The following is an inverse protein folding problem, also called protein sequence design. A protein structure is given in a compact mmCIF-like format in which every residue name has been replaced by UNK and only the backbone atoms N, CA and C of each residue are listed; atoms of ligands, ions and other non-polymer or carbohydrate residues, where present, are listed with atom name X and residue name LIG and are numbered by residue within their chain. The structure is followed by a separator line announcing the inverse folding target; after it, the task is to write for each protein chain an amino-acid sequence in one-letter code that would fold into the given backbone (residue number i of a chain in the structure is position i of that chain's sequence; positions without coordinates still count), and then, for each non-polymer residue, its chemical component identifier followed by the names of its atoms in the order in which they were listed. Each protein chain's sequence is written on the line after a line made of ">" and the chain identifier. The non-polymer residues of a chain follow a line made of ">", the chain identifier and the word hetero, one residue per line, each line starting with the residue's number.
data_IF_206522228732
#
_entry.id   IF_206522228732
#
_cell.length_a   1.000
_cell.length_b   1.000
_cell.length_c   1.000
_cell.angle_alpha   90.00
_cell.angle_beta   90.00
_cell.angle_gamma   90.00
#
_symmetry.space_group_name_H-M   'P 1'
#
loop_
_entity.id
_entity.type
_entity.pdbx_description
1 polymer ?
#
# COMPACT_ATOMS: atom_id res chain seq x y z
N UNK A 1 10.29 -10.34 16.17
CA UNK A 1 9.63 -8.86 16.34
C UNK A 1 9.42 -7.97 16.49
N UNK A 2 10.65 -7.36 17.63
CA UNK A 2 10.87 -6.13 18.13
C UNK A 2 12.09 -5.51 17.54
N UNK A 3 13.29 -6.14 16.92
CA UNK A 3 14.47 -5.51 16.40
C UNK A 3 13.88 -5.23 14.64
N UNK A 4 12.50 -6.29 13.86
CA UNK A 4 12.22 -5.82 13.08
C UNK A 4 11.47 -4.61 12.50
N UNK A 5 10.33 -4.49 13.50
CA UNK A 5 10.13 -3.05 13.81
C UNK A 5 10.88 -1.81 13.35
N UNK A 6 12.31 -2.33 14.08
CA UNK A 6 13.16 -0.84 14.22
C UNK A 6 13.72 -0.75 12.53
N UNK A 7 14.01 -1.61 12.08
CA UNK A 7 14.11 -1.69 10.36
C UNK A 7 13.29 -0.86 9.75
N UNK A 8 12.05 -1.42 9.60
CA UNK A 8 10.73 -0.76 9.01
C UNK A 8 10.88 0.86 9.49
N UNK A 9 11.16 1.09 10.85
CA UNK A 9 11.32 2.70 11.39
C UNK A 9 12.40 3.20 11.03
N UNK A 10 13.32 3.13 10.98
CA UNK A 10 14.62 2.99 10.15
C UNK A 10 14.82 3.79 8.43
N UNK A 11 13.77 2.94 7.89
CA UNK A 11 13.46 3.19 6.36
C UNK A 11 11.98 4.14 6.09
N UNK A 12 11.35 4.15 7.30
CA UNK A 12 10.24 5.33 7.31
C UNK A 12 10.86 6.80 7.83
N UNK A 13 12.03 6.46 8.83
CA UNK A 13 12.58 7.86 9.43
C UNK A 13 13.16 8.35 8.70
N UNK A 14 14.10 8.01 7.89
CA UNK A 14 15.04 8.19 6.65
C UNK A 14 14.39 9.15 5.65
N UNK A 15 12.95 8.64 4.96
CA UNK A 15 12.18 9.29 4.09
C UNK A 15 11.31 10.79 5.09
N UNK A 16 11.61 10.36 6.02
CA UNK A 16 10.68 11.36 7.47
C UNK A 16 11.67 12.69 7.34
N UNK A 17 12.89 11.99 7.20
CA UNK A 17 14.13 13.07 7.63
C UNK A 17 14.27 13.60 6.58
N UNK A 18 14.65 13.42 4.94
CA UNK A 18 14.36 13.43 3.66
C UNK A 18 13.39 14.60 3.54
N UNK A 19 12.34 14.07 3.77
CA UNK A 19 10.91 14.87 3.82
C UNK A 19 10.70 16.59 4.62
N UNK A 20 11.49 16.09 6.24
CA UNK A 20 11.95 17.09 6.58
C UNK A 20 13.02 18.06 6.57
N UNK A 21 13.74 17.88 5.81
CA UNK A 21 14.81 18.75 4.89
C UNK A 21 14.30 19.64 3.87
N UNK A 22 13.43 18.55 3.10
CA UNK A 22 12.85 19.21 2.01
C UNK A 22 11.91 20.24 2.37
N UNK A 23 11.20 20.52 3.40
CA UNK A 23 10.08 21.22 4.04
C UNK A 23 10.85 21.96 4.56
N UNK A 24 12.35 21.83 5.48
CA UNK A 24 12.65 22.79 6.32
C UNK A 24 13.48 23.88 5.14
N UNK A 25 14.55 23.20 3.60
CA UNK A 25 14.96 24.13 2.77
C UNK A 25 13.84 25.17 1.93
N UNK A 26 12.61 24.94 2.01
CA UNK A 26 11.77 25.44 1.45
C UNK A 26 11.20 26.40 2.21
N UNK A 27 11.24 26.11 3.64
CA UNK A 27 10.68 27.00 4.69
C UNK A 27 11.51 28.14 4.97
N UNK A 28 12.55 27.84 4.98
CA UNK A 28 14.21 28.85 5.10
C UNK A 28 14.04 29.86 4.17
N UNK A 29 14.17 29.29 3.06
CA UNK A 29 14.33 30.03 1.67
C UNK A 29 12.66 31.28 1.62
N UNK A 30 11.81 30.47 2.27
CA UNK A 30 10.70 31.95 2.35
C UNK A 30 10.60 32.93 3.78
N UNK A 31 11.38 32.17 4.37
CA UNK A 31 11.61 33.20 5.35
C UNK A 31 13.06 34.03 5.34
N UNK A 32 13.72 33.72 4.76
CA UNK A 32 14.85 34.21 4.39
C UNK A 32 14.32 35.87 3.05
N UNK A 33 13.37 34.97 1.77
CA UNK A 33 12.88 36.31 1.47
C UNK A 33 11.65 37.49 2.29
N UNK A 34 11.25 36.30 3.20
CA UNK A 34 10.48 37.73 3.30
C UNK A 34 10.79 38.20 4.82
N UNK A 35 12.19 38.46 5.09
CA UNK A 35 12.92 38.85 6.20
C UNK A 35 13.67 40.28 5.63
N UNK A 36 14.16 39.51 4.67
CA UNK A 36 15.20 40.84 3.72
C UNK A 36 14.10 41.78 3.03
N UNK A 37 13.82 43.02 3.46
CA UNK A 37 13.35 43.87 2.29
C UNK A 37 14.57 43.90 0.52
N UNK A 38 15.07 43.77 0.57
CA UNK A 38 16.12 44.10 -0.41
C UNK A 38 15.87 42.67 -1.67
N UNK A 39 15.56 41.61 -1.02
CA UNK A 39 15.06 40.33 -1.76
C UNK A 39 13.26 40.58 -2.23
N UNK A 40 12.62 42.14 -2.04
CA UNK A 40 11.28 41.77 -2.92
C UNK A 40 11.50 42.21 -4.34
N UNK A 41 12.33 42.08 -4.95
CA UNK A 41 12.49 42.41 -6.15
C UNK A 41 11.69 41.28 -6.72
N UNK A 42 11.42 41.50 -7.98
CA UNK A 42 10.57 40.33 -8.82
C UNK A 42 10.84 38.73 -8.85
N UNK A 43 12.10 38.61 -9.11
CA UNK A 43 13.10 37.55 -8.79
C UNK A 43 12.86 36.78 -7.94
N UNK A 44 12.77 37.64 -6.83
CA UNK A 44 12.34 36.53 -5.22
C UNK A 44 11.47 35.99 -5.13
N UNK A 45 10.10 36.92 -5.88
CA UNK A 45 8.88 37.08 -5.35
C UNK A 45 8.84 35.50 -6.11
N UNK A 46 9.06 35.05 -7.98
CA UNK A 46 8.73 33.54 -8.27
C UNK A 46 9.51 32.64 -7.68
N UNK A 47 10.74 32.85 -6.84
CA UNK A 47 11.41 31.90 -6.20
C UNK A 47 10.57 31.35 -4.75
N UNK A 48 9.95 32.59 -4.22
CA UNK A 48 8.71 32.40 -3.79
C UNK A 48 7.86 31.78 -3.62
N UNK A 49 6.94 31.97 -4.43
CA UNK A 49 5.96 30.96 -5.49
C UNK A 49 6.18 29.60 -5.52
N UNK A 50 7.29 29.76 -6.24
CA UNK A 50 8.12 28.47 -6.33
C UNK A 50 7.97 27.22 -5.18
N UNK A 51 8.63 28.24 -4.33
CA UNK A 51 8.53 27.35 -2.78
C UNK A 51 7.88 27.35 -2.09
N UNK A 52 6.43 27.87 -2.28
CA UNK A 52 5.46 27.94 -1.86
C UNK A 52 4.63 26.67 -2.65
N UNK A 53 4.66 26.70 -3.85
CA UNK A 53 4.22 25.43 -4.81
C UNK A 53 4.83 24.23 -4.40
N UNK A 54 5.67 24.07 -4.39
CA UNK A 54 6.65 23.10 -3.36
C UNK A 54 5.83 22.27 -2.41
N UNK A 55 5.91 23.46 -1.40
CA UNK A 55 5.96 22.80 -0.35
C UNK A 55 4.14 22.39 0.12
N UNK A 56 3.30 22.99 -0.45
CA UNK A 56 1.45 22.81 -0.61
C UNK A 56 1.13 22.16 -1.68
N UNK A 57 1.59 21.89 -3.14
CA UNK A 57 1.51 21.12 -4.37
C UNK A 57 2.23 19.60 -4.29
N UNK A 58 3.20 19.90 -4.51
CA UNK A 58 4.57 18.69 -5.33
C UNK A 58 4.72 18.13 -3.93
N UNK A 59 5.24 18.24 -2.93
CA UNK A 59 5.63 17.72 -1.77
C UNK A 59 4.60 16.94 -1.20
N UNK A 60 3.99 17.62 -1.05
CA UNK A 60 2.43 16.95 -0.18
C UNK A 60 2.14 16.18 -1.12
N UNK A 61 2.01 15.88 -2.59
CA UNK A 61 1.85 14.98 -3.73
C UNK A 61 2.94 13.76 -3.65
N UNK A 62 3.79 13.96 -3.83
CA UNK A 62 5.04 13.00 -3.65
C UNK A 62 4.90 12.07 -2.10
N UNK A 63 4.76 12.38 -1.45
CA UNK A 63 4.43 11.99 -0.04
C UNK A 63 3.17 11.52 -0.17
N UNK A 64 1.71 11.38 -0.62
CA UNK A 64 1.23 10.52 -0.65
C UNK A 64 1.21 9.42 -1.65
N UNK A 65 1.90 9.91 -2.99
CA UNK A 65 2.68 8.70 -3.97
C UNK A 65 2.85 7.74 -2.75
N UNK A 66 3.72 8.32 -1.93
CA UNK A 66 4.92 7.00 -1.49
C UNK A 66 3.91 6.06 -0.79
N UNK A 67 3.22 7.32 0.68
CA UNK A 67 2.39 6.16 1.19
C UNK A 67 1.63 5.40 0.69
N UNK A 68 0.78 5.65 -0.27
CA UNK A 68 -0.56 4.80 -1.32
C UNK A 68 0.03 3.55 -1.61
N UNK A 69 1.49 3.83 -2.59
CA UNK A 69 1.80 2.44 -3.32
C UNK A 69 2.59 1.80 -2.30
N UNK A 70 3.47 2.21 -1.02
CA UNK A 70 4.21 1.10 -0.40
C UNK A 70 3.22 0.38 0.27
N UNK A 71 1.84 1.14 1.02
CA UNK A 71 0.78 0.32 1.71
C UNK A 71 0.34 -0.82 0.47
N UNK A 72 0.00 -0.46 -0.42
CA UNK A 72 -0.46 -1.35 -1.06
C UNK A 72 0.26 -2.26 -1.74
N UNK A 73 1.63 -2.47 -1.72
CA UNK A 73 2.49 -3.09 -2.23
C UNK A 73 2.93 -4.19 -1.13
N UNK A 74 2.73 -3.45 0.05
CA UNK A 74 2.70 -4.43 1.40
C UNK A 74 1.78 -5.14 1.67
N UNK A 75 0.63 -4.69 1.10
CA UNK A 75 -0.76 -6.04 1.73
C UNK A 75 -0.27 -6.85 0.57
N UNK A 76 -0.02 -6.60 -0.35
CA UNK A 76 0.35 -8.11 -1.87
C UNK A 76 1.12 -8.80 -1.48
N UNK A 77 2.40 -8.21 -1.19
CA UNK A 77 3.76 -9.06 -0.29
C UNK A 77 3.54 -9.93 0.99
N UNK A 78 2.13 -9.65 1.94
CA UNK A 78 1.80 -9.70 2.83
C UNK A 78 0.70 -11.22 2.77
N UNK A 79 -0.35 -10.61 1.51
CA UNK A 79 -1.20 -11.70 1.18
C UNK A 79 -0.71 -13.01 0.75
N UNK A 80 0.38 -12.55 0.02
CA UNK A 80 1.73 -14.03 -0.86
C UNK A 80 2.04 -14.93 0.37
N UNK A 81 2.38 -13.95 1.45
CA UNK A 81 3.39 -15.00 2.41
C UNK A 81 2.43 -15.71 3.24
N UNK A 82 1.17 -14.96 3.63
CA UNK A 82 -0.26 -16.04 4.41
C UNK A 82 -0.99 -16.81 2.86
N UNK A 83 -0.81 -16.85 1.83
CA UNK A 83 -1.17 -17.68 1.25
C UNK A 83 -0.16 -18.68 0.98
N UNK A 84 1.30 -18.20 0.72
CA UNK A 84 2.16 -19.32 1.17
C UNK A 84 2.22 -20.52 2.44
N UNK A 85 1.94 -20.09 3.53
CA UNK A 85 2.02 -20.73 4.67
C UNK A 85 0.44 -21.11 4.63
N UNK A 86 -0.62 -20.83 4.45
CA UNK A 86 -1.62 -21.86 4.05
C UNK A 86 -1.93 -23.19 2.88
N UNK A 87 -0.65 -22.67 2.35
CA UNK A 87 -0.71 -23.73 0.83
C UNK A 87 0.27 -24.79 1.88
N UNK A 88 1.53 -24.45 2.72
CA UNK A 88 1.68 -25.54 3.24
C UNK A 88 1.51 -26.33 4.25
N UNK A 89 0.62 -25.52 5.13
CA UNK A 89 -0.34 -26.42 5.86
C UNK A 89 -1.37 -27.26 5.55
N UNK A 90 -2.00 -27.20 4.25
CA UNK A 90 -3.14 -27.46 3.41
C UNK A 90 -2.17 -28.81 3.26
N UNK A 91 -1.35 -28.70 1.88
CA UNK A 91 -0.84 -29.41 0.83
C UNK A 91 0.39 -30.06 1.37
N UNK A 92 0.75 -29.69 2.27
CA UNK A 92 1.98 -30.59 2.97
C UNK A 92 2.03 -30.24 4.41
N UNK A 93 1.29 -31.00 5.07
CA UNK A 93 1.20 -30.82 6.84
C UNK A 93 2.50 -31.15 7.95
N UNK A 94 3.13 -32.26 6.78
CA UNK A 94 4.04 -33.91 7.70
C UNK A 94 5.12 -32.25 7.91
N UNK A 95 5.53 -31.79 6.35
CA UNK A 95 7.08 -30.78 6.59
C UNK A 95 6.33 -29.42 7.08
N UNK A 96 5.14 -29.34 7.25
CA UNK A 96 4.91 -27.52 7.19
C UNK A 96 6.34 -27.34 8.84
N UNK A 97 6.43 -28.01 9.51
CA UNK A 97 7.94 -27.86 10.73
C UNK A 97 8.79 -26.95 10.18
N UNK A 98 9.66 -28.36 9.38
CA UNK A 98 10.93 -28.36 9.03
C UNK A 98 10.34 -27.12 7.68
N UNK A 99 9.47 -26.72 6.49
CA UNK A 99 9.43 -25.46 5.53
C UNK A 99 9.47 -24.45 6.36
N UNK A 100 8.65 -24.33 7.72
CA UNK A 100 7.96 -22.81 8.61
C UNK A 100 9.03 -22.98 9.36
N UNK A 101 9.61 -22.47 9.47
CA UNK A 101 10.77 -22.33 10.46
C UNK A 101 10.94 -20.71 10.89
N UNK A 102 11.45 -20.25 12.05
CA UNK A 102 11.26 -18.94 12.95
C UNK A 102 11.91 -18.01 11.57
N UNK A 103 13.15 -18.75 11.41
CA UNK A 103 14.01 -18.36 10.68
C UNK A 103 13.83 -17.50 9.15
N UNK A 104 12.74 -18.96 8.66
CA UNK A 104 11.76 -18.49 7.40
C UNK A 104 10.74 -17.48 7.31
N UNK A 105 10.21 -17.32 8.85
CA UNK A 105 9.17 -16.27 9.03
C UNK A 105 9.76 -15.14 9.18
N UNK A 106 11.21 -14.78 10.28
CA UNK A 106 12.03 -13.64 10.08
C UNK A 106 12.47 -12.51 8.43
N UNK A 107 12.64 -14.06 8.05
CA UNK A 107 12.92 -13.15 6.17
C UNK A 107 12.22 -12.79 5.43
N UNK A 108 11.18 -13.77 5.56
CA UNK A 108 10.06 -13.62 4.81
C UNK A 108 9.57 -12.11 5.00
N UNK A 109 8.68 -12.20 5.85
CA UNK A 109 8.30 -10.63 6.75
C UNK A 109 9.81 -9.46 6.61
N UNK A 110 10.80 -9.46 6.70
CA UNK A 110 11.47 -8.30 6.01
C UNK A 110 11.60 -8.45 5.18
N UNK A 111 11.40 -9.36 3.99
CA UNK A 111 11.32 -9.22 2.25
C UNK A 111 9.78 -8.52 2.17
N UNK A 112 9.03 -8.76 3.26
CA UNK A 112 7.95 -7.94 2.80
C UNK A 112 7.66 -6.42 3.26
N UNK A 113 8.37 -6.51 3.86
CA UNK A 113 8.65 -4.73 3.85
C UNK A 113 9.68 -4.32 3.20
N UNK A 114 11.09 -4.40 3.03
CA UNK A 114 11.84 -3.97 2.57
C UNK A 114 12.29 -3.56 0.91
N UNK A 115 11.67 -4.64 0.54
CA UNK A 115 11.20 -5.08 -1.14
C UNK A 115 10.39 -3.86 -1.56
N UNK A 116 9.45 -3.98 -0.84
CA UNK A 116 8.30 -2.78 -1.63
C UNK A 116 8.30 -1.34 -1.02
N UNK A 117 9.09 -1.42 0.07
CA UNK A 117 9.42 0.33 0.21
C UNK A 117 11.03 0.62 -0.68
N UNK A 118 11.51 0.18 -1.08
CA UNK A 118 13.36 0.40 -1.86
C UNK A 118 12.21 -0.02 -3.18
N UNK A 119 11.62 -0.23 -3.63
CA UNK A 119 11.09 -0.42 -5.48
C UNK A 119 10.43 1.41 -5.40
N UNK A 120 9.11 1.34 -4.37
CA UNK A 120 8.42 2.30 -4.58
C UNK A 120 9.25 3.65 -4.46
N UNK A 121 10.54 3.48 -3.47
CA UNK A 121 11.32 4.91 -3.51
C UNK A 121 12.30 5.31 -4.58
N UNK A 122 12.45 3.72 -5.48
CA UNK A 122 12.76 4.49 -6.13
C UNK A 122 12.07 4.82 -7.40
N UNK A 123 10.88 4.10 -7.73
CA UNK A 123 10.00 4.93 -8.26
C UNK A 123 10.12 6.33 -8.23
N UNK A 124 9.82 6.86 -6.94
CA UNK A 124 9.37 7.99 -6.32
C UNK A 124 10.58 9.04 -6.64
N UNK A 125 11.84 8.62 -6.52
CA UNK A 125 12.95 9.17 -6.81
C UNK A 125 13.34 9.39 -8.19
N UNK A 126 13.01 8.79 -9.15
CA UNK A 126 12.88 8.96 -10.31
C UNK A 126 11.79 10.21 -10.52
N UNK A 127 10.57 9.75 -10.45
CA UNK A 127 9.35 11.13 -10.78
C UNK A 127 9.85 12.32 -10.20
N UNK A 128 10.73 12.52 -8.44
CA UNK A 128 10.68 13.52 -8.58
C UNK A 128 11.70 14.31 -9.20
N UNK A 129 13.02 13.70 -9.90
CA UNK A 129 13.72 14.03 -10.89
C UNK A 129 13.37 14.68 -12.32
N UNK A 130 12.06 14.28 -12.65
CA UNK A 130 11.50 14.80 -13.91
C UNK A 130 11.01 16.18 -13.43
N UNK A 131 11.44 16.86 -14.65
CA UNK A 131 11.03 18.17 -15.09
C UNK A 131 9.37 18.80 -15.80
N UNK A 132 8.50 19.21 -14.64
CA UNK A 132 7.46 19.25 -14.82
C UNK A 132 6.64 20.37 -15.17
N UNK A 133 5.92 20.43 -16.40
CA UNK A 133 5.38 21.74 -16.75
C UNK A 133 3.79 22.04 -17.19
N UNK A 134 3.10 21.04 -16.34
CA UNK A 134 1.59 21.04 -16.19
C UNK A 134 1.65 21.39 -14.79
N UNK A 135 0.31 21.45 -14.27
CA UNK A 135 0.25 21.73 -12.98
C UNK A 135 -1.58 21.23 -12.40
N UNK A 136 -2.57 20.55 -13.59
CA UNK A 136 -3.92 20.23 -13.37
C UNK A 136 -3.61 18.83 -13.40
N UNK A 137 -3.52 18.58 -11.98
CA UNK A 137 -4.23 16.47 -11.64
C UNK A 137 -5.50 16.76 -11.09
N UNK A 138 -6.57 15.60 -11.98
CA UNK A 138 -7.68 16.15 -11.56
C UNK A 138 -8.12 14.83 -11.02
N UNK A 139 -7.18 14.22 -10.20
CA UNK A 139 -7.33 12.87 -9.16
C UNK A 139 -7.11 13.33 -7.79
N UNK A 140 -8.26 12.93 -6.69
CA UNK A 140 -8.23 13.11 -5.35
C UNK A 140 -6.57 13.19 -4.77
N UNK A 141 -6.16 12.32 -5.20
CA UNK A 141 -4.73 11.69 -4.71
C UNK A 141 -3.95 11.61 -5.67
N UNK A 142 -2.32 12.51 -5.60
CA UNK A 142 -1.74 12.22 -7.01
C UNK A 142 -0.63 10.76 -7.25
N UNK A 143 -0.98 10.68 -8.42
CA UNK A 143 -0.30 9.25 -8.96
C UNK A 143 1.28 9.18 -9.65
N UNK A 144 1.50 8.38 -9.44
CA UNK A 144 3.32 8.79 -10.15
C UNK A 144 3.10 8.41 -11.66
N UNK A 145 1.95 7.48 -12.11
CA UNK A 145 1.48 8.03 -13.58
C UNK A 145 1.03 9.08 -14.52
N UNK A 146 -0.04 9.85 -13.30
CA UNK A 146 -0.62 11.35 -13.24
C UNK A 146 0.70 12.25 -13.75
N UNK A 147 1.67 12.04 -12.50
CA UNK A 147 2.71 13.04 -12.58
C UNK A 147 3.85 13.23 -14.01
N UNK A 148 4.23 11.25 -14.33
CA UNK A 148 4.73 11.27 -15.26
C UNK A 148 4.10 11.92 -16.60
N UNK A 149 3.05 11.80 -16.73
CA UNK A 149 2.05 12.53 -18.20
C UNK A 149 2.50 14.60 -18.01
N UNK A 150 2.80 14.65 -17.18
CA UNK A 150 2.65 15.97 -16.30
C UNK A 150 4.28 16.92 -16.96
N UNK A 151 5.23 15.89 -17.40
CA UNK A 151 6.34 16.19 -17.28
C UNK A 151 6.48 16.41 -18.99
N UNK A 152 7.48 17.70 -19.08
CA UNK A 152 8.03 18.14 -20.40
C UNK A 152 9.19 16.90 -21.18
N UNK A 153 9.57 16.52 -20.72
CA UNK A 153 10.88 15.37 -21.25
C UNK A 153 10.29 14.03 -21.35
N UNK A 154 10.98 12.91 -22.14
CA UNK A 154 10.64 11.65 -22.01
C UNK A 154 10.77 10.91 -20.76
N UNK A 155 9.41 10.00 -20.71
CA UNK A 155 9.79 9.57 -19.56
C UNK A 155 9.94 8.14 -19.80
N UNK A 156 10.26 7.53 -20.47
CA UNK A 156 10.67 6.38 -21.18
C UNK A 156 11.44 5.48 -19.91
N UNK A 157 12.17 5.75 -19.34
CA UNK A 157 13.04 5.56 -18.29
C UNK A 157 12.41 5.04 -16.79
N UNK A 158 11.29 6.25 -16.32
CA UNK A 158 10.38 6.06 -15.55
C UNK A 158 9.66 5.32 -16.19
N UNK A 159 8.98 4.92 -16.97
CA UNK A 159 7.98 3.82 -17.07
C UNK A 159 8.11 2.44 -17.41
N UNK A 160 9.43 2.43 -18.04
CA UNK A 160 10.52 1.06 -17.71
C UNK A 160 10.16 0.67 -15.97
N UNK A 161 10.71 1.10 -16.11
CA UNK A 161 11.23 1.40 -14.12
C UNK A 161 9.50 0.93 -13.02
N UNK A 162 8.53 1.73 -13.77
CA UNK A 162 7.07 1.81 -12.75
C UNK A 162 6.86 0.61 -13.28
N UNK A 163 6.52 0.22 -14.91
CA UNK A 163 6.41 -1.48 -15.28
C UNK A 163 7.15 -2.37 -14.63
N UNK A 164 8.55 -2.42 -14.31
CA UNK A 164 9.11 -3.62 -13.61
C UNK A 164 8.47 -3.47 -12.24
N UNK A 165 8.48 -2.30 -11.13
CA UNK A 165 8.02 -2.53 -10.02
C UNK A 165 7.00 -3.15 -9.71
N UNK A 166 5.59 -2.60 -11.02
CA UNK A 166 3.99 -2.90 -11.12
C UNK A 166 4.47 -4.34 -11.07
N UNK A 167 5.13 -4.85 -12.01
CA UNK A 167 5.20 -6.47 -12.26
C UNK A 167 5.34 -7.31 -11.15
N UNK A 168 6.65 -7.24 -10.28
CA UNK A 168 7.49 -7.54 -9.63
C UNK A 168 6.65 -7.32 -7.68
N UNK A 169 5.22 -6.13 -7.83
CA UNK A 169 5.27 -5.98 -6.59
C UNK A 169 3.65 -6.49 -6.66
N UNK A 170 3.01 -6.54 -8.07
CA UNK A 170 1.58 -6.36 -8.18
C UNK A 170 1.07 -7.72 -8.62
N UNK A 171 2.13 -8.26 -9.96
CA UNK A 171 1.29 -8.93 -11.07
C UNK A 171 1.40 -10.62 -10.30
N UNK A 172 2.87 -10.46 -10.42
CA UNK A 172 3.67 -11.65 -9.85
C UNK A 172 3.15 -12.17 -8.28
N UNK A 173 2.66 -11.38 -7.33
CA UNK A 173 1.93 -11.46 -6.76
C UNK A 173 0.60 -12.15 -6.50
N UNK A 174 0.31 -11.70 -7.39
CA UNK A 174 -1.74 -11.60 -7.89
C UNK A 174 -1.51 -13.26 -8.40
N UNK A 175 -0.84 -13.57 -8.97
CA UNK A 175 -0.68 -14.47 -9.72
C UNK A 175 -0.37 -15.46 -9.38
N UNK A 176 0.71 -15.64 -8.33
CA UNK A 176 0.89 -16.53 -7.05
C UNK A 176 0.48 -17.38 -5.65
N UNK A 177 -0.98 -16.08 -5.66
CA UNK A 177 -2.23 -16.10 -4.79
C UNK A 177 -2.95 -16.99 -5.51
N UNK A 178 -3.34 -16.28 -6.67
CA UNK A 178 -4.19 -17.19 -7.04
C UNK A 178 -3.87 -18.67 -7.44
N UNK A 179 -2.75 -18.86 -8.02
CA UNK A 179 -1.90 -20.15 -8.41
C UNK A 179 -2.22 -20.87 -6.72
N UNK A 180 -2.02 -20.83 -5.50
CA UNK A 180 -1.84 -21.24 -4.50
C UNK A 180 -3.36 -21.31 -3.76
N UNK A 181 -4.40 -20.60 -4.00
CA UNK A 181 -5.60 -20.82 -3.67
C UNK A 181 -6.34 -21.98 -4.52
N UNK A 182 -6.04 -21.73 -5.87
CA UNK A 182 -6.32 -23.36 -6.71
C UNK A 182 -6.17 -24.31 -6.73
N UNK A 183 -4.97 -24.25 -5.89
CA UNK A 183 -4.34 -25.94 -5.33
C UNK A 183 -5.04 -26.15 -3.88
N UNK A 184 -5.09 -25.12 -3.14
CA UNK A 184 -5.92 -25.74 -1.86
C UNK A 184 -7.36 -25.82 -2.24
N UNK A 185 -8.03 -25.21 -3.19
CA UNK A 185 -9.26 -26.18 -3.45
C UNK A 185 -9.12 -26.86 -3.79
N UNK A 186 -8.57 -27.21 -4.60
CA UNK A 186 -8.41 -28.66 -5.50
C UNK A 186 -7.92 -30.10 -4.65
N UNK A 187 -6.95 -29.71 -3.77
CA UNK A 187 -6.79 -30.71 -2.65
C UNK A 187 -8.06 -30.93 -1.51
N UNK A 188 -8.54 -29.76 -0.93
CA UNK A 188 -9.60 -29.62 0.04
C UNK A 188 -10.31 -30.26 -0.92
N UNK A 189 -11.09 -30.58 -1.83
CA UNK A 189 -12.49 -30.98 -2.86
C UNK A 189 -12.28 -32.46 -2.46
N UNK A 190 -11.14 -33.24 -2.18
CA UNK A 190 -10.80 -34.60 -1.98
C UNK A 190 -10.84 -35.15 -0.45
N UNK A 191 -11.23 -33.75 0.73
CA UNK A 191 -10.82 -34.09 2.14
C UNK A 191 -12.32 -33.94 2.72
N UNK A 192 -12.56 -34.75 4.08
CA UNK A 192 -14.07 -34.96 4.78
C UNK A 192 -14.42 -33.49 4.86
N UNK A 193 -15.77 -33.49 4.50
CA UNK A 193 -16.32 -32.13 4.80
C UNK A 193 -16.44 -31.20 6.51
N UNK A 194 -15.87 -31.59 7.46
CA UNK A 194 -15.33 -31.35 8.62
C UNK A 194 -13.96 -30.73 8.55
N UNK A 195 -12.64 -31.21 7.84
CA UNK A 195 -11.81 -30.48 7.03
C UNK A 195 -11.90 -29.40 6.30
N UNK A 196 -12.59 -29.47 5.46
CA UNK A 196 -13.28 -28.45 4.50
C UNK A 196 -13.54 -27.36 5.48
N UNK A 197 -14.61 -27.26 6.28
CA UNK A 197 -15.08 -26.12 7.22
C UNK A 197 -14.40 -25.69 8.11
N UNK A 198 -13.54 -26.24 8.37
CA UNK A 198 -11.36 -25.42 9.17
C UNK A 198 -10.99 -24.45 8.17
N UNK A 199 -10.79 -25.38 6.90
CA UNK A 199 -9.49 -24.63 5.86
C UNK A 199 -10.42 -22.86 5.37
N UNK A 200 -11.87 -23.53 5.06
CA UNK A 200 -12.77 -22.45 4.84
C UNK A 200 -12.54 -20.92 5.50
N UNK A 201 -12.83 -21.74 7.20
CA UNK A 201 -12.50 -20.33 8.17
C UNK A 201 -11.12 -19.43 8.15
N UNK A 202 -10.40 -20.56 7.76
CA UNK A 202 -8.75 -19.74 8.13
C UNK A 202 -8.63 -19.20 6.55
N UNK A 203 -9.02 -19.92 5.34
CA UNK A 203 -8.80 -18.89 3.80
C UNK A 203 -9.49 -17.70 3.27
N UNK A 204 -10.90 -17.93 3.83
CA UNK A 204 -11.92 -17.21 3.73
C UNK A 204 -11.58 -15.55 3.87
N UNK A 205 -10.88 -15.02 5.03
CA UNK A 205 -10.61 -13.94 5.43
C UNK A 205 -9.46 -13.27 4.09
N UNK A 206 -8.22 -14.01 3.64
CA UNK A 206 -7.56 -14.02 2.80
C UNK A 206 -7.91 -13.50 1.92
N UNK A 207 -8.58 -14.37 1.21
CA UNK A 207 -9.49 -14.35 0.29
C UNK A 207 -10.44 -13.46 -0.63
N UNK A 208 -11.39 -12.99 0.43
CA UNK A 208 -11.84 -11.58 0.96
C UNK A 208 -10.68 -10.32 0.42
N UNK A 209 -9.94 -10.58 1.58
CA UNK A 209 -8.76 -9.03 1.29
C UNK A 209 -8.58 -9.03 0.14
N UNK A 210 -7.77 -10.42 -0.88
CA UNK A 210 -7.46 -10.38 -2.24
C UNK A 210 -8.43 -9.61 -2.84
N UNK A 211 -9.67 -10.47 -2.81
CA UNK A 211 -10.29 -10.13 -3.67
C UNK A 211 -10.35 -8.52 -3.98
N UNK A 212 -11.28 -8.33 -2.89
CA UNK A 212 -11.31 -6.10 -2.84
C UNK A 212 -9.91 -5.49 -3.20
N UNK A 213 -9.04 -6.16 -2.96
CA UNK A 213 -7.60 -5.07 -3.08
C UNK A 213 -7.41 -5.11 -4.38
N UNK A 214 -7.45 -6.49 -5.26
CA UNK A 214 -7.54 -6.53 -6.60
C UNK A 214 -8.20 -5.87 -7.61
N UNK A 215 -9.83 -5.71 -6.96
CA UNK A 215 -11.35 -5.04 -7.31
C UNK A 215 -10.60 -3.60 -7.26
N UNK A 216 -10.08 -2.74 -5.85
CA UNK A 216 -9.76 -1.92 -5.73
C UNK A 216 -8.52 -0.99 -6.87
N UNK A 217 -7.59 -2.12 -6.79
CA UNK A 217 -6.24 -1.86 -8.04
C UNK A 217 -6.65 -1.89 -9.32
N UNK A 218 -7.37 -2.23 -9.77
CA UNK A 218 -8.08 -2.63 -11.00
C UNK A 218 -8.75 -1.14 -11.42
N UNK A 219 -9.38 -0.80 -10.30
CA UNK A 219 -10.20 0.59 -10.85
C UNK A 219 -9.55 1.67 -10.85
N UNK A 220 -8.39 1.39 -9.66
CA UNK A 220 -7.14 3.07 -9.47
C UNK A 220 -6.59 2.84 -11.36
N UNK A 221 -6.63 1.74 -11.21
CA UNK A 221 -5.79 1.57 -12.87
C UNK A 221 -6.35 2.13 -14.04
N UNK A 222 -7.48 1.85 -13.97
CA UNK A 222 -8.52 2.02 -14.90
C UNK A 222 -8.79 3.63 -15.22
N UNK A 223 -8.84 3.99 -13.91
CA UNK A 223 -9.21 5.33 -13.73
C UNK A 223 -8.02 6.22 -13.86
N UNK A 224 -6.82 5.64 -13.81
CA UNK A 224 -6.04 6.36 -14.50
C UNK A 224 -5.53 6.01 -16.23
N UNK A 225 -6.39 5.30 -16.87
CA UNK A 225 -6.05 5.49 -18.10
C UNK A 225 -7.48 5.99 -19.08
N UNK A 226 -8.43 6.30 -17.96
CA UNK A 226 -9.97 6.89 -18.66
C UNK A 226 -9.35 8.02 -18.60
N UNK A 227 -10.03 8.93 -19.77
CA UNK A 227 -9.96 10.55 -19.65
C UNK A 227 -11.00 10.90 -18.54
N UNK A 228 -10.34 11.59 -17.65
CA UNK A 228 -11.41 11.71 -16.34
C UNK A 228 -12.40 13.01 -16.50
N UNK A 229 -12.30 14.10 -17.57
CA UNK A 229 -12.72 14.87 -17.73
C UNK A 229 -14.70 14.38 -18.62
N UNK A 230 -14.32 12.87 -19.19
CA UNK A 230 -15.51 12.48 -19.28
C UNK A 230 -16.36 12.01 -18.15
N UNK A 231 -15.87 11.48 -17.12
CA UNK A 231 -16.56 10.50 -16.17
C UNK A 231 -17.24 12.27 -14.90
N UNK A 232 -18.08 11.38 -14.56
CA UNK A 232 -18.30 12.30 -13.32
C UNK A 232 -17.64 12.48 -12.34
N UNK A 233 -17.15 13.22 -11.84
CA UNK A 233 -16.00 13.72 -10.73
C UNK A 233 -16.56 12.84 -9.21
N UNK A 234 -17.76 12.87 -9.20
CA UNK A 234 -18.15 12.24 -7.95
C UNK A 234 -17.77 10.75 -8.26
N UNK A 235 -18.19 10.34 -9.30
CA UNK A 235 -17.52 8.78 -9.30
C UNK A 235 -16.08 8.57 -9.74
N UNK A 236 -15.40 9.71 -9.85
CA UNK A 236 -13.69 9.39 -9.72
C UNK A 236 -13.51 9.45 -8.35
N UNK A 237 -13.83 10.31 -7.46
CA UNK A 237 -13.99 10.41 -6.12
C UNK A 237 -14.07 9.11 -5.37
N UNK A 238 -15.02 8.53 -5.50
CA UNK A 238 -15.76 7.37 -4.72
C UNK A 238 -14.47 6.28 -5.06
N UNK A 239 -14.12 5.87 -6.61
CA UNK A 239 -12.95 5.00 -7.08
C UNK A 239 -11.55 5.22 -6.50
N UNK A 240 -11.18 6.25 -5.96
CA UNK A 240 -10.01 6.68 -5.65
C UNK A 240 -9.97 6.85 -4.31
N UNK A 241 -11.20 7.06 -3.32
CA UNK A 241 -10.88 6.23 -2.63
C UNK A 241 -11.23 4.98 -1.72
N UNK A 242 -11.74 3.95 -2.45
CA UNK A 242 -12.14 2.85 -2.30
C UNK A 242 -10.61 1.84 -2.03
N UNK A 243 -9.83 2.51 -2.81
CA UNK A 243 -8.43 1.61 -2.77
C UNK A 243 -7.55 2.12 -1.32
N UNK A 244 -7.89 3.25 -1.23
CA UNK A 244 -7.23 3.70 0.27
C UNK A 244 -7.96 3.19 1.39
N UNK A 245 -9.04 3.29 1.70
CA UNK A 245 -10.25 3.17 2.66
C UNK A 245 -10.48 1.27 2.61
N UNK A 246 -10.94 1.04 1.95
CA UNK A 246 -11.85 -0.54 1.92
C UNK A 246 -11.01 -1.33 2.10
N UNK A 247 -9.83 -1.88 1.69
CA UNK A 247 -8.71 -2.89 2.14
C UNK A 247 -8.18 -2.69 4.26
N UNK A 248 -7.90 -1.59 4.13
CA UNK A 248 -7.32 -1.05 5.71
C UNK A 248 -8.49 -1.33 6.69
N UNK A 249 -9.49 -1.33 6.05
CA UNK A 249 -10.70 -1.39 7.08
C UNK A 249 -11.86 -2.81 7.04
N UNK A 250 -11.71 -3.45 5.46
CA UNK A 250 -12.04 -4.48 5.81
C UNK A 250 -11.41 -5.62 6.45
N UNK A 251 -9.77 -5.34 6.11
CA UNK A 251 -8.87 -6.52 6.83
C UNK A 251 -9.23 -6.86 8.59
N UNK A 252 -9.23 -5.67 9.09
CA UNK A 252 -9.49 -5.98 10.63
C UNK A 252 -10.81 -6.81 11.18
N UNK A 253 -12.09 -6.19 10.43
CA UNK A 253 -13.20 -6.57 10.15
C UNK A 253 -13.56 -8.29 9.70
N UNK A 254 -12.96 -8.76 8.91
CA UNK A 254 -13.06 -9.69 8.38
C UNK A 254 -12.06 -10.93 8.94
N UNK A 255 -10.79 -10.18 9.65
CA UNK A 255 -9.80 -11.23 10.60
C UNK A 255 -10.59 -11.50 11.85
N UNK A 256 -11.13 -10.00 12.38
CA UNK A 256 -11.48 -10.31 13.66
C UNK A 256 -13.13 -10.79 13.89
N UNK A 257 -13.93 -11.37 12.95
CA UNK A 257 -15.21 -11.68 12.79
C UNK A 257 -15.25 -13.37 12.60
N UNK A 258 -14.20 -13.40 11.68
CA UNK A 258 -14.48 -15.02 10.83
C UNK A 258 -13.32 -15.73 11.69
N UNK A 259 -12.37 -15.54 12.72
CA UNK A 259 -11.34 -16.26 13.64
C UNK A 259 -11.78 -16.34 14.88
N UNK A 260 -12.15 -17.55 15.22
CA UNK A 260 -12.77 -17.80 16.38
C UNK A 260 -11.97 -17.77 17.25
N UNK A 261 -10.87 -17.85 17.28
CA UNK A 261 -9.88 -17.49 18.64
C UNK A 261 -9.99 -15.63 18.57
N UNK A 262 -10.12 -14.83 17.65
CA UNK A 262 -9.47 -13.75 17.98
C UNK A 262 -10.70 -12.99 17.77
N UNK A 263 -11.68 -13.77 17.63
CA UNK A 263 -13.40 -13.03 17.91
C UNK A 263 -13.78 -13.59 19.27
N UNK A 264 -13.25 -14.39 19.80
CA UNK A 264 -13.49 -14.86 21.13
C UNK A 264 -13.05 -13.85 22.63
N UNK A 265 -11.29 -13.37 21.68
CA UNK A 265 -10.50 -12.77 22.66
C UNK A 265 -11.63 -11.18 22.51
N UNK A 266 -12.13 -10.78 21.68
CA UNK A 266 -12.47 -9.31 21.49
C UNK A 266 -13.78 -9.29 22.17
N UNK A 267 -14.73 -10.46 21.81
CA UNK A 267 -15.89 -10.88 22.68
C UNK A 267 -15.81 -10.72 24.14
N UNK A 268 -14.86 -11.17 24.41
CA UNK A 268 -14.35 -11.03 26.41
C UNK A 268 -14.26 -9.84 26.92
N UNK A 269 -13.77 -9.03 25.54
CA UNK A 269 -13.29 -8.04 26.17
C UNK A 269 -14.68 -6.87 26.08
N UNK A 270 -15.55 -6.99 25.03
CA UNK A 270 -16.75 -6.27 24.78
C UNK A 270 -17.51 -6.25 26.34
N UNK A 271 -17.73 -5.45 27.46
CA UNK A 271 -18.14 -5.35 28.41
C UNK A 271 -19.86 -5.55 28.23
N UNK A 272 -20.60 -5.67 26.90
CA UNK A 272 -21.56 -6.23 26.64
C UNK A 272 -21.98 -7.56 26.55
N UNK A 273 -21.40 -8.16 26.09
CA UNK A 273 -21.55 -9.73 26.47
C UNK A 273 -21.61 -10.30 27.34
N UNK A 274 -21.02 -10.01 28.44
CA UNK A 274 -20.70 -10.56 29.65
C UNK A 274 -22.16 -10.89 30.15
N UNK A 275 -22.47 -10.35 30.40
CA UNK A 275 -24.29 -9.75 31.01
C UNK A 275 -25.18 -10.81 30.45
N UNK A 276 -25.26 -11.65 29.29
CA UNK A 276 -26.57 -12.63 28.71
C UNK A 276 -26.11 -14.07 29.26
N UNK A 277 -25.26 -14.76 29.51
CA UNK A 277 -24.98 -16.44 29.93
C UNK A 277 -24.55 -16.70 31.11
N UNK A 278 -25.57 -15.85 32.14
CA UNK A 278 -25.30 -16.12 33.15
C UNK A 278 -26.84 -16.44 33.98
N UNK A 279 -28.12 -16.37 32.95
CA UNK A 279 -29.56 -16.87 33.78
C UNK A 279 -30.28 -17.35 32.19
N UNK A 280 -29.96 -19.16 31.95
CA UNK A 280 -30.88 -19.54 31.52
C UNK A 280 -30.42 -21.20 31.67
#
# INVERSE_FOLDING_TARGET
>A
LGKFLCTSYISFVLCLLMFAFIVSANIIILLVISQERTLHEPMYMFIALLSVNALYGLTACFTQIYIIYTYGSYEMTILGIMAFDRYVAVCEPLHYHNKMTRKKVCILSAFAWIMPAFSVATCLYLAIRLPLCGNKILKVYCAVWNVAKLSCVSTLISNIVGLLVAVVTVFLPLIYVLYTYCRIIIVCSKMSSEFKSKVFQTCLPHTISFVTFSFAGFCDVALSRIDVEKLNPYLAVILSLEFVLIPPVVNPLVYGLTLPEIRKHMLRKLPWFCKKNINL
#
